data_IF_178516647391
#
_entry.id   IF_178516647391
#
_cell.length_a   1.000
_cell.length_b   1.000
_cell.length_c   1.000
_cell.angle_alpha   90.00
_cell.angle_beta   90.00
_cell.angle_gamma   90.00
#
_symmetry.space_group_name_H-M   'P 1'
#
loop_
_entity.id
_entity.type
_entity.pdbx_description
1 polymer ?
#
# COMPACT_ATOMS: atom_id res chain seq x y z
N UNK A 1 27.06 41.81 -12.75
CA UNK A 1 26.24 40.98 -12.23
C UNK A 1 24.83 40.14 -12.93
N UNK A 2 25.01 38.34 -13.12
CA UNK A 2 24.00 38.32 -13.90
C UNK A 2 23.51 37.09 -12.62
N UNK A 3 22.16 37.25 -11.89
CA UNK A 3 21.17 36.35 -11.17
C UNK A 3 21.26 34.90 -11.76
N UNK A 4 21.87 34.19 -11.88
CA UNK A 4 21.64 32.79 -12.13
C UNK A 4 20.44 32.21 -11.27
N UNK A 5 19.22 31.71 -12.18
CA UNK A 5 18.27 31.30 -11.45
C UNK A 5 17.92 30.46 -10.32
N UNK A 6 17.10 30.46 -9.72
CA UNK A 6 16.98 29.43 -8.66
C UNK A 6 16.74 28.03 -9.03
N UNK A 7 16.87 27.04 -8.21
CA UNK A 7 16.37 26.07 -8.72
C UNK A 7 15.13 25.19 -9.10
N UNK A 8 15.45 24.51 -10.10
CA UNK A 8 13.37 24.26 -10.46
C UNK A 8 12.47 23.80 -9.14
N UNK A 9 11.72 24.61 -9.05
CA UNK A 9 10.87 23.96 -7.84
C UNK A 9 10.24 22.75 -8.63
N UNK A 10 10.47 22.01 -7.93
CA UNK A 10 10.40 20.75 -7.35
C UNK A 10 9.36 21.45 -6.77
N UNK A 11 7.36 20.94 -6.43
CA UNK A 11 6.79 20.34 -5.63
C UNK A 11 6.91 19.79 -4.67
N UNK A 12 7.14 19.71 -3.75
CA UNK A 12 7.37 18.87 -2.83
C UNK A 12 6.60 17.77 -3.08
N UNK A 13 7.74 16.94 -3.37
CA UNK A 13 7.28 15.66 -3.98
C UNK A 13 6.18 14.68 -2.88
N UNK A 14 4.98 14.54 -3.24
CA UNK A 14 4.63 13.39 -2.36
C UNK A 14 5.67 12.41 -2.24
N UNK A 15 6.05 11.97 -1.29
CA UNK A 15 7.21 10.90 -0.73
C UNK A 15 6.38 9.69 -1.07
N UNK A 16 6.35 8.86 -2.32
CA UNK A 16 5.85 7.93 -2.22
C UNK A 16 6.64 6.71 -1.24
N UNK A 17 5.60 5.95 0.13
CA UNK A 17 6.87 4.83 0.37
C UNK A 17 7.20 3.78 -0.15
N UNK A 18 8.34 3.28 -0.54
CA UNK A 18 8.80 1.92 -1.32
C UNK A 18 8.28 1.18 -0.16
N UNK A 19 7.37 0.08 -0.31
CA UNK A 19 7.77 -1.47 0.61
C UNK A 19 8.30 -2.40 -0.11
N UNK A 20 9.90 -3.12 0.11
CA UNK A 20 10.44 -4.39 -0.24
C UNK A 20 10.95 -5.06 0.67
N UNK A 21 10.08 -6.79 0.41
CA UNK A 21 10.87 -7.55 1.07
C UNK A 21 10.03 -8.80 1.20
N UNK A 22 10.01 -10.02 2.01
CA UNK A 22 8.87 -10.78 2.32
C UNK A 22 7.55 -10.41 2.52
N UNK A 23 6.25 -10.84 2.35
CA UNK A 23 5.07 -10.68 2.05
C UNK A 23 4.96 -10.68 3.75
N UNK A 24 5.64 -11.05 4.41
CA UNK A 24 5.38 -10.98 6.33
C UNK A 24 5.15 -9.44 6.36
N UNK A 25 7.16 -9.15 5.96
CA UNK A 25 7.71 -8.02 6.58
C UNK A 25 7.07 -6.76 5.62
N UNK A 26 6.17 -6.75 4.30
CA UNK A 26 5.21 -6.16 3.97
C UNK A 26 3.64 -5.37 4.72
N UNK A 27 3.19 -6.84 5.13
CA UNK A 27 2.60 -6.54 6.18
C UNK A 27 2.60 -6.26 7.49
N UNK A 28 3.57 -6.12 8.31
CA UNK A 28 4.23 -5.86 9.00
C UNK A 28 4.36 -4.28 9.12
N UNK A 29 4.92 -3.39 7.95
CA UNK A 29 5.19 -2.04 7.65
C UNK A 29 3.46 -1.68 7.51
N UNK A 30 2.62 -2.52 6.55
CA UNK A 30 1.59 -2.07 6.31
C UNK A 30 0.23 -2.05 7.58
N UNK A 31 0.75 -2.69 8.48
CA UNK A 31 0.13 -2.60 10.12
C UNK A 31 0.83 -1.69 11.06
N UNK A 32 2.13 -1.04 10.92
CA UNK A 32 2.75 -0.17 11.70
C UNK A 32 2.62 1.40 10.43
N UNK A 33 1.97 1.04 9.51
CA UNK A 33 1.39 2.57 8.73
C UNK A 33 -0.49 2.66 9.23
N UNK A 34 -1.23 1.49 9.40
CA UNK A 34 -2.42 1.67 10.15
C UNK A 34 -2.59 1.40 11.40
N UNK A 35 -2.13 1.58 12.53
CA UNK A 35 -1.27 2.10 13.64
C UNK A 35 -1.46 3.72 14.01
N UNK A 36 -0.53 4.00 12.76
CA UNK A 36 -0.07 5.49 12.95
C UNK A 36 -1.70 6.59 11.95
N UNK A 37 -2.66 5.76 11.88
CA UNK A 37 -3.71 5.79 11.14
C UNK A 37 -4.11 6.26 9.87
N UNK A 38 -2.92 5.89 8.77
CA UNK A 38 -2.84 5.69 7.57
C UNK A 38 -3.25 4.52 7.33
N UNK A 39 -4.76 4.49 6.70
CA UNK A 39 -5.78 3.60 6.10
C UNK A 39 -5.99 3.34 4.84
N UNK A 40 -5.45 4.03 3.82
CA UNK A 40 -5.92 4.14 2.41
C UNK A 40 -3.83 3.97 2.03
N UNK A 41 -4.00 2.91 0.91
CA UNK A 41 -2.72 2.21 -0.02
C UNK A 41 -2.81 2.60 -1.48
N UNK A 42 -2.73 3.18 -2.08
CA UNK A 42 -2.31 3.20 -3.78
C UNK A 42 -1.19 1.93 -3.96
N UNK A 43 -1.34 0.56 -4.35
CA UNK A 43 -0.19 -0.02 -4.91
C UNK A 43 0.35 -0.24 -6.38
N UNK A 44 1.07 0.05 -6.75
CA UNK A 44 1.50 -0.17 -7.94
C UNK A 44 3.34 -0.74 -8.12
N UNK A 45 3.45 -1.61 -9.27
CA UNK A 45 4.16 -2.35 -9.72
C UNK A 45 4.22 -2.60 -10.89
N UNK A 46 5.44 -2.75 -11.52
CA UNK A 46 5.68 -3.37 -13.29
C UNK A 46 6.18 -4.81 -12.80
N UNK A 47 5.87 -5.62 -13.57
CA UNK A 47 4.62 -5.62 -14.03
C UNK A 47 3.48 -5.46 -13.57
N UNK A 48 2.26 -5.08 -13.74
CA UNK A 48 1.19 -4.78 -12.78
C UNK A 48 0.84 -5.87 -12.49
N UNK A 49 -0.01 -6.90 -13.25
CA UNK A 49 -0.91 -7.89 -12.88
C UNK A 49 0.32 -9.13 -12.41
N UNK A 50 1.34 -9.29 -12.30
CA UNK A 50 1.92 -9.94 -11.43
C UNK A 50 1.85 -9.70 -9.84
N UNK A 51 2.27 -8.42 -9.74
CA UNK A 51 2.47 -7.18 -9.00
C UNK A 51 1.13 -7.71 -7.99
N UNK A 52 -0.13 -7.31 -8.34
CA UNK A 52 -1.13 -7.64 -8.01
C UNK A 52 -2.01 -8.74 -7.40
N UNK A 53 -1.12 -9.91 -8.34
CA UNK A 53 -1.52 -11.53 -7.83
C UNK A 53 -0.76 -11.63 -6.74
N UNK A 54 0.82 -11.24 -7.17
CA UNK A 54 1.66 -11.51 -5.75
C UNK A 54 1.43 -10.83 -4.41
N UNK A 55 0.74 -9.42 -4.56
CA UNK A 55 0.36 -9.20 -3.25
C UNK A 55 -1.07 -9.58 -2.96
N UNK A 56 -2.05 -9.83 -3.35
CA UNK A 56 -2.89 -10.47 -3.48
C UNK A 56 -2.90 -12.03 -2.91
N UNK A 57 -2.21 -13.21 -3.37
CA UNK A 57 -2.12 -14.12 -2.51
C UNK A 57 -1.55 -14.05 -1.42
N UNK A 58 -0.19 -13.39 -1.29
CA UNK A 58 0.86 -13.24 -0.73
C UNK A 58 0.07 -12.43 1.01
N UNK A 59 0.15 -11.13 0.70
CA UNK A 59 -0.25 -10.18 1.96
C UNK A 59 -1.86 -10.01 2.23
N UNK A 60 -2.15 -10.18 1.36
CA UNK A 60 -3.75 -9.97 1.85
C UNK A 60 -4.41 -10.89 2.81
N UNK A 61 -3.76 -12.10 2.84
CA UNK A 61 -4.42 -13.10 3.73
C UNK A 61 -3.52 -12.77 5.05
N UNK A 62 -2.50 -12.15 5.04
CA UNK A 62 -2.23 -11.65 6.30
C UNK A 62 -2.51 -10.85 6.82
N UNK A 63 -3.06 -9.68 6.55
CA UNK A 63 -3.76 -8.09 6.89
C UNK A 63 -4.85 -8.73 7.26
N UNK A 64 -5.90 -9.69 6.65
CA UNK A 64 -7.22 -10.40 7.22
C UNK A 64 -6.95 -11.47 8.29
N UNK A 65 -5.48 -12.03 8.62
CA UNK A 65 -5.52 -12.68 9.72
C UNK A 65 -5.47 -11.57 10.85
N UNK A 66 -4.92 -10.40 10.79
CA UNK A 66 -4.50 -9.09 11.60
C UNK A 66 -5.93 -8.53 11.24
N UNK A 67 -6.93 -8.63 10.98
CA UNK A 67 -8.06 -7.72 10.92
C UNK A 67 -8.16 -6.41 10.29
N UNK A 68 -7.45 -6.41 9.57
CA UNK A 68 -6.83 -5.19 8.94
C UNK A 68 -7.32 -5.37 7.00
N UNK A 69 -7.92 -6.35 6.80
CA UNK A 69 -8.45 -6.63 5.17
C UNK A 69 -9.80 -7.63 5.72
N UNK A 70 -10.70 -6.92 4.72
CA UNK A 70 -11.79 -7.70 4.47
C UNK A 70 -12.05 -8.35 3.15
N UNK A 71 -11.87 -9.96 3.12
CA UNK A 71 -12.24 -9.99 1.62
C UNK A 71 -14.00 -9.99 1.18
N UNK A 72 -13.55 -9.02 -0.07
CA UNK A 72 -14.87 -8.63 -0.91
C UNK A 72 -16.12 -9.40 -0.68
N UNK A 73 -15.56 -10.95 -0.81
CA UNK A 73 -16.52 -12.29 -0.66
C UNK A 73 -17.54 -12.59 1.08
N UNK A 74 -16.33 -12.16 2.04
CA UNK A 74 -16.42 -11.97 3.24
C UNK A 74 -18.03 -10.81 3.38
N UNK A 75 -17.99 -9.89 3.37
CA UNK A 75 -19.40 -9.03 2.87
C UNK A 75 -20.66 -9.36 2.50
N UNK A 76 -20.38 -10.00 1.43
CA UNK A 76 -21.61 -10.96 1.44
C UNK A 76 -22.05 -11.89 1.78
N UNK A 77 -21.43 -12.29 2.25
CA UNK A 77 -21.91 -13.55 3.33
C UNK A 77 -22.25 -13.13 4.60
N UNK A 78 -22.32 -11.94 5.04
CA UNK A 78 -22.72 -11.08 5.91
C UNK A 78 -24.46 -10.42 5.89
N UNK A 79 -24.75 -10.45 4.69
CA UNK A 79 -25.91 -9.71 4.22
C UNK A 79 -27.13 -11.04 4.84
N UNK A 80 -28.42 -10.48 4.93
CA UNK A 80 -29.08 -11.67 5.37
C UNK A 80 -30.22 -12.23 4.50
N UNK A 81 -30.55 -13.14 4.33
CA UNK A 81 -31.77 -13.80 3.73
C UNK A 81 -32.94 -13.69 4.31
#
# INVERSE_FOLDING_TARGET
>A
PRRAGGPPGGAPGQAAAVLVGSHRQVADRIADYADAGITRFVLSGDPALEEVHHFGTGVLPLLAERGLWTPAGAHAAAAPV
#
